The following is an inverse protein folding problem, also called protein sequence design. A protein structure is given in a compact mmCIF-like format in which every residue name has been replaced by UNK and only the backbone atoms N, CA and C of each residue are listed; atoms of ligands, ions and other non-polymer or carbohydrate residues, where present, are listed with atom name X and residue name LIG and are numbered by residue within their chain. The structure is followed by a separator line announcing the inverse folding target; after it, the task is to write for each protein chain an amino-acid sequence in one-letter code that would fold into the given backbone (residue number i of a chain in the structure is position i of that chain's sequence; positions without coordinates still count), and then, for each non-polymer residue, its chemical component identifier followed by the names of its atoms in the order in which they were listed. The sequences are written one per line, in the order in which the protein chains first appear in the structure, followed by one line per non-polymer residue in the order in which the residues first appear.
data_IF_153708444418
#
_entry.id   IF_153708444418
#
_cell.length_a   1.000
_cell.length_b   1.000
_cell.length_c   1.000
_cell.angle_alpha   90.00
_cell.angle_beta   90.00
_cell.angle_gamma   90.00
#
_symmetry.space_group_name_H-M   'P 1'
#
loop_
_entity.id
_entity.type
_entity.pdbx_description
1 polymer ?
#
# COMPACT_ATOMS: atom_id res chain seq x y z
N UNK A 1 -8.33 1.63 -1.31
CA UNK A 1 -9.17 1.35 -0.13
C UNK A 1 -9.18 0.08 0.55
N UNK A 2 -8.58 -0.45 1.61
CA UNK A 2 -8.13 -1.49 2.08
C UNK A 2 -8.63 -1.66 3.30
N UNK A 3 -10.52 -1.39 3.89
CA UNK A 3 -10.95 -1.11 4.71
C UNK A 3 -11.60 -2.42 5.42
N UNK A 4 -11.51 -3.62 4.19
CA UNK A 4 -11.85 -5.05 4.97
C UNK A 4 -10.66 -6.00 5.09
N UNK A 5 -9.52 -5.67 5.09
CA UNK A 5 -8.83 -6.49 5.63
C UNK A 5 -8.11 -6.91 7.21
N UNK A 6 -8.62 -7.39 8.15
CA UNK A 6 -8.65 -7.57 9.51
C UNK A 6 -7.47 -8.37 9.95
N UNK A 7 -6.66 -8.79 8.80
CA UNK A 7 -5.22 -9.74 8.74
C UNK A 7 -4.96 -9.95 7.89
N UNK A 8 -3.42 -9.58 8.21
CA UNK A 8 -2.66 -9.91 6.86
C UNK A 8 -1.53 -11.23 7.08
N UNK A 9 -1.46 -12.53 6.95
CA UNK A 9 -0.80 -13.43 7.14
C UNK A 9 0.56 -13.48 6.02
N UNK A 10 1.73 -14.06 6.40
CA UNK A 10 2.72 -13.90 5.19
C UNK A 10 2.64 -13.95 3.80
N UNK A 11 1.73 -15.30 3.48
CA UNK A 11 1.27 -15.18 1.83
C UNK A 11 0.59 -14.27 1.05
N UNK A 12 0.08 -13.33 2.12
CA UNK A 12 -0.89 -11.61 1.48
C UNK A 12 0.25 -11.16 1.72
N UNK A 13 1.37 -11.23 2.00
CA UNK A 13 2.46 -10.25 2.02
C UNK A 13 3.40 -10.53 1.07
N UNK A 14 3.70 -11.57 0.70
CA UNK A 14 4.17 -11.93 -0.42
C UNK A 14 3.63 -12.10 -1.91
N UNK A 15 1.95 -11.97 -1.85
CA UNK A 15 1.33 -11.24 -2.80
C UNK A 15 1.25 -9.64 -2.93
N UNK A 16 1.60 -9.41 -1.87
CA UNK A 16 1.29 -7.61 -2.22
C UNK A 16 2.70 -7.68 -2.96
N UNK A 17 3.81 -7.57 -1.96
CA UNK A 17 5.03 -7.84 -3.24
C UNK A 17 4.92 -8.10 -4.55
N UNK A 18 4.83 -9.00 -4.65
CA UNK A 18 4.70 -9.46 -6.27
C UNK A 18 3.45 -8.76 -6.78
N UNK A 19 2.80 -8.12 -6.41
CA UNK A 19 1.82 -7.24 -7.40
C UNK A 19 2.44 -5.41 -7.11
N UNK A 20 3.23 -4.91 -6.14
CA UNK A 20 4.14 -3.70 -6.16
C UNK A 20 4.85 -4.09 -7.07
N UNK A 21 5.77 -4.71 -7.18
CA UNK A 21 7.17 -5.14 -8.19
C UNK A 21 6.39 -5.41 -10.20
N UNK A 22 5.15 -6.03 -9.74
CA UNK A 22 4.67 -6.27 -11.29
C UNK A 22 3.91 -4.71 -11.72
N UNK A 23 3.48 -4.19 -10.55
CA UNK A 23 3.00 -2.85 -11.14
C UNK A 23 4.09 -1.57 -11.48
N UNK A 24 5.09 -1.81 -11.13
CA UNK A 24 6.57 -1.35 -10.90
C UNK A 24 7.04 -1.25 -11.98
N UNK A 25 7.22 -2.38 -12.60
CA UNK A 25 7.65 -2.73 -14.05
C UNK A 25 6.47 -2.03 -15.25
N UNK A 26 5.86 -1.57 -14.54
CA UNK A 26 4.48 -1.00 -16.03
C UNK A 26 4.69 0.60 -15.64
N UNK A 27 5.46 0.85 -14.44
CA UNK A 27 5.73 2.77 -14.25
C UNK A 27 4.44 2.56 -13.62
N UNK A 28 3.98 1.96 -12.92
CA UNK A 28 2.11 2.45 -11.65
C UNK A 28 2.77 2.27 -10.24
N UNK A 29 2.78 3.20 -9.87
CA UNK A 29 3.07 2.57 -8.30
C UNK A 29 1.46 2.63 -7.50
N UNK A 30 1.86 1.55 -6.54
CA UNK A 30 0.91 0.55 -5.33
C UNK A 30 0.98 1.79 -4.51
N UNK A 31 -0.42 2.53 -3.72
CA UNK A 31 -0.61 2.97 -3.07
C UNK A 31 -1.98 2.51 -2.44
N UNK A 32 -1.92 2.47 -0.81
CA UNK A 32 -2.13 1.81 0.46
C UNK A 32 -3.30 3.19 0.90
N UNK A 33 -4.86 3.13 1.33
CA UNK A 33 -5.49 4.08 1.67
C UNK A 33 -6.21 3.18 3.06
N UNK A 34 -6.47 4.01 4.28
CA UNK A 34 -7.18 3.10 5.43
C UNK A 34 -7.00 1.99 5.80
N UNK A 35 -5.12 1.84 5.87
CA UNK A 35 -5.20 0.87 6.39
C UNK A 35 -5.19 0.15 7.92
N UNK A 36 -5.47 -0.48 8.46
CA UNK A 36 -6.18 -0.52 10.27
C UNK A 36 -4.89 -1.16 10.69
N UNK A 37 -4.75 -0.06 12.39
CA UNK A 37 -3.91 -0.90 12.62
C UNK A 37 -3.20 -2.15 12.92
N UNK A 38 -3.93 -3.21 13.37
CA UNK A 38 -3.35 -4.12 13.12
C UNK A 38 -2.56 -4.94 11.97
N UNK A 39 -3.16 -4.44 10.84
CA UNK A 39 -2.80 -4.45 9.44
C UNK A 39 -1.11 -4.05 9.47
N UNK A 40 -1.20 -2.32 9.90
CA UNK A 40 -0.16 -1.66 9.31
C UNK A 40 1.34 -2.07 10.69
N UNK A 41 0.75 -2.35 11.71
CA UNK A 41 1.27 -3.11 12.73
C UNK A 41 2.15 -4.25 11.54
N UNK A 42 1.34 -5.42 11.23
CA UNK A 42 2.02 -6.43 10.34
C UNK A 42 2.60 -5.55 9.16
N UNK A 43 2.63 -5.02 8.64
CA UNK A 43 3.12 -4.05 7.24
C UNK A 43 4.46 -3.56 8.09
N UNK A 44 4.50 -2.77 9.32
CA UNK A 44 5.40 -2.40 9.69
C UNK A 44 6.82 -3.36 9.79
N UNK A 45 6.29 -4.70 10.69
CA UNK A 45 6.87 -5.53 10.95
C UNK A 45 8.11 -6.45 9.53
N UNK A 46 7.33 -6.36 8.68
CA UNK A 46 7.88 -6.73 7.20
C UNK A 46 8.67 -5.99 6.60
N UNK A 47 9.36 -6.00 5.38
CA UNK A 47 10.03 -4.99 4.73
C UNK A 47 9.41 -4.01 3.75
N UNK A 48 7.90 -4.89 3.42
CA UNK A 48 6.79 -4.25 2.42
C UNK A 48 6.97 -3.19 2.37
N UNK A 49 6.97 -2.25 3.38
CA UNK A 49 7.12 -0.98 3.68
C UNK A 49 7.89 -0.44 2.66
N UNK A 50 9.35 -1.02 3.41
CA UNK A 50 10.67 0.16 2.13
C UNK A 50 10.68 -0.57 0.82
N UNK A 51 9.83 -1.49 0.16
CA UNK A 51 9.52 -1.92 -0.87
C UNK A 51 8.43 -1.14 -1.66
N UNK A 52 7.57 -0.87 -1.31
CA UNK A 52 6.32 0.04 -1.48
C UNK A 52 7.00 1.09 -2.43
N UNK A 53 6.34 1.35 -3.71
CA UNK A 53 6.45 1.99 -4.66
C UNK A 53 5.98 3.24 -4.71
N UNK A 54 5.00 3.61 -3.86
CA UNK A 54 3.45 4.37 -3.62
C UNK A 54 3.83 4.69 -1.83
N UNK A 55 2.77 5.22 -1.67
CA UNK A 55 2.49 5.69 -0.50
C UNK A 55 1.33 4.90 1.08
N UNK A 56 1.12 5.12 1.71
CA UNK A 56 -0.30 4.74 2.66
C UNK A 56 -0.64 5.69 3.09
N UNK A 57 -1.71 6.45 3.18
CA UNK A 57 -2.24 7.27 3.47
C UNK A 57 -3.26 6.67 4.00
N UNK A 58 -3.79 8.22 5.25
CA UNK A 58 -4.65 7.94 6.70
C UNK A 58 -6.22 7.55 5.98
N UNK A 59 -6.51 8.56 4.47
CA UNK A 59 -7.85 8.41 3.94
C UNK A 59 -8.24 8.21 2.65
N UNK A 60 -8.86 7.85 1.85
CA UNK A 60 -8.99 7.81 0.34
C UNK A 60 -9.01 9.17 -0.03
N UNK A 61 -9.29 10.33 0.27
CA UNK A 61 -9.43 11.86 0.32
C UNK A 61 -7.95 12.31 0.23
N UNK A 62 -7.36 11.91 1.35
CA UNK A 62 -6.01 12.36 1.40
C UNK A 62 -5.07 11.93 0.28
N UNK A 63 -5.26 10.87 -0.19
CA UNK A 63 -4.69 9.24 -1.23
C UNK A 63 -5.69 10.67 -2.43
N UNK A 64 -6.34 11.11 -2.68
CA UNK A 64 -6.69 11.68 -3.87
C UNK A 64 -5.94 13.26 -3.96
N UNK A 65 -5.96 13.85 -3.24
CA UNK A 65 -5.70 15.17 -3.15
C UNK A 65 -4.16 15.21 -3.36
N UNK A 66 -2.95 14.18 -2.96
CA UNK A 66 -1.38 14.55 -3.16
C UNK A 66 -1.13 13.84 -4.60
N UNK A 67 -2.70 12.74 -4.97
CA UNK A 67 -1.85 12.23 -6.46
C UNK A 67 -2.35 12.94 -6.89
N UNK A 68 -3.47 14.17 -7.31
CA UNK A 68 -3.85 15.21 -8.41
C UNK A 68 -2.63 15.85 -8.25
N UNK A 69 -2.18 16.55 -6.83
CA UNK A 69 -0.88 17.34 -6.82
C UNK A 69 0.43 16.75 -7.74
N UNK A 70 0.30 15.19 -7.91
CA UNK A 70 2.09 15.10 -8.46
C UNK A 70 1.64 14.62 -9.80
N UNK A 71 0.57 15.14 -10.52
CA UNK A 71 0.14 14.86 -12.16
C UNK A 71 0.51 16.10 -13.05
N UNK A 72 1.21 17.11 -12.07
CA UNK A 72 1.81 18.35 -12.69
C UNK A 72 3.00 17.93 -13.79
#
# INVERSE_FOLDING_TARGET
MCPAVNRIDLSALEALERINEHLAEQEITLHMSEVKGPVMDALQRSDFLHHLTGQVYLSQHAADLDLRGRRS
#
